data_IF_626686300242
#
_entry.id   IF_626686300242
#
_cell.length_a   1.000
_cell.length_b   1.000
_cell.length_c   1.000
_cell.angle_alpha   90.00
_cell.angle_beta   90.00
_cell.angle_gamma   90.00
#
_symmetry.space_group_name_H-M   'P 1'
#
loop_
_entity.id
_entity.type
_entity.pdbx_description
1 polymer ?
#
# COMPACT_ATOMS: atom_id res chain seq x y z
N UNK A 1 -8.26 -15.19 15.27
CA UNK A 1 -6.59 -15.06 15.29
C UNK A 1 -6.05 -13.41 16.24
N UNK A 2 -5.35 -13.80 16.67
CA UNK A 2 -4.73 -12.35 17.09
C UNK A 2 -3.45 -12.38 16.53
N UNK A 3 -3.44 -11.08 15.38
CA UNK A 3 -2.38 -10.63 15.12
C UNK A 3 -1.20 -10.09 15.64
N UNK A 4 -1.43 -9.56 16.69
CA UNK A 4 -0.22 -9.04 18.03
C UNK A 4 0.50 -10.07 18.54
N UNK A 5 -0.36 -10.79 18.82
CA UNK A 5 0.67 -12.28 19.73
C UNK A 5 1.34 -13.34 18.40
N UNK A 6 0.83 -13.39 17.42
CA UNK A 6 1.61 -13.83 16.29
C UNK A 6 2.91 -12.94 15.97
N UNK A 7 2.81 -11.20 15.85
CA UNK A 7 3.72 -10.63 15.42
C UNK A 7 5.02 -10.56 16.76
N UNK A 8 4.25 -10.82 17.95
CA UNK A 8 5.44 -10.94 19.24
C UNK A 8 6.24 -12.20 18.77
N UNK A 9 5.50 -13.34 18.61
CA UNK A 9 6.29 -14.54 18.52
C UNK A 9 7.45 -14.50 17.69
N UNK A 10 6.83 -14.08 16.05
CA UNK A 10 7.77 -14.02 15.29
C UNK A 10 9.14 -13.24 15.27
N UNK A 11 8.63 -11.87 15.82
CA UNK A 11 9.60 -10.63 16.45
C UNK A 11 10.53 -11.26 17.40
N UNK A 12 10.00 -12.27 18.46
CA UNK A 12 10.93 -12.93 19.43
C UNK A 12 12.60 -14.15 18.25
N UNK A 13 12.28 -14.26 16.80
CA UNK A 13 13.07 -15.10 16.36
C UNK A 13 12.95 -14.35 14.80
N UNK A 14 13.76 -13.43 14.91
CA UNK A 14 13.86 -12.26 13.65
C UNK A 14 14.44 -13.17 12.45
N UNK A 15 15.88 -13.94 12.75
CA UNK A 15 16.32 -14.59 11.96
C UNK A 15 15.85 -15.70 11.05
N UNK A 16 14.51 -16.35 11.61
CA UNK A 16 13.93 -17.00 11.11
C UNK A 16 12.74 -16.42 10.49
N UNK A 17 12.65 -15.40 10.65
CA UNK A 17 11.13 -14.50 10.14
C UNK A 17 11.25 -13.26 8.99
N UNK A 18 12.43 -12.77 9.51
CA UNK A 18 12.50 -11.41 9.10
C UNK A 18 13.96 -10.88 8.24
N UNK A 19 14.99 -11.59 8.83
CA UNK A 19 16.31 -11.68 8.33
C UNK A 19 16.16 -11.97 6.96
N UNK A 20 16.82 -11.08 6.15
CA UNK A 20 17.13 -11.31 5.03
C UNK A 20 18.72 -11.14 4.11
N UNK A 21 19.53 -11.84 3.51
CA UNK A 21 20.64 -11.34 3.24
C UNK A 21 20.69 -9.97 2.46
N UNK A 22 19.87 -9.50 2.13
CA UNK A 22 19.89 -8.05 1.57
C UNK A 22 20.58 -6.88 2.84
N UNK A 23 19.88 -7.69 4.23
CA UNK A 23 20.05 -6.67 5.31
C UNK A 23 21.71 -6.90 6.13
N UNK A 24 22.24 -8.08 5.87
CA UNK A 24 23.68 -8.10 5.95
C UNK A 24 24.78 -7.62 4.81
N UNK A 25 23.75 -7.37 3.78
CA UNK A 25 25.05 -6.75 2.63
C UNK A 25 25.14 -5.31 2.73
N UNK A 26 23.95 -4.81 2.84
CA UNK A 26 24.06 -3.26 2.58
C UNK A 26 24.01 -2.73 4.12
N UNK A 27 24.05 -3.39 4.76
CA UNK A 27 24.32 -3.02 6.53
C UNK A 27 23.17 -2.62 7.18
N UNK A 28 21.58 -3.31 7.18
CA UNK A 28 20.60 -2.46 8.16
C UNK A 28 20.99 -2.84 9.19
N UNK A 29 20.50 -1.88 10.25
CA UNK A 29 20.46 -2.75 12.15
C UNK A 29 19.22 -2.30 11.85
N UNK A 30 18.62 -3.65 12.78
CA UNK A 30 17.37 -4.23 13.35
C UNK A 30 17.24 -3.16 14.98
N UNK A 31 16.22 -2.77 15.18
CA UNK A 31 15.85 -1.39 16.21
C UNK A 31 14.65 -1.64 16.66
N UNK A 32 14.04 -1.39 17.91
CA UNK A 32 12.71 -1.17 18.49
C UNK A 32 12.47 0.15 19.23
N UNK A 33 11.09 0.42 18.20
CA UNK A 33 10.06 1.61 17.87
C UNK A 33 10.49 2.41 19.71
N UNK A 34 11.16 3.41 20.15
CA UNK A 34 10.72 4.06 21.37
C UNK A 34 9.69 4.21 22.16
N UNK A 35 8.61 4.54 21.10
CA UNK A 35 7.31 5.12 21.25
C UNK A 35 6.40 3.76 21.41
N UNK A 36 5.80 3.15 19.81
CA UNK A 36 5.09 1.94 20.36
C UNK A 36 5.91 -0.04 20.13
N UNK A 37 7.16 0.31 20.38
CA UNK A 37 7.92 -1.07 20.48
C UNK A 37 7.46 -2.11 19.01
N UNK A 38 7.15 -1.74 18.18
CA UNK A 38 7.51 -2.52 16.78
C UNK A 38 8.87 -2.47 15.98
N UNK A 39 9.47 -3.72 15.90
CA UNK A 39 10.72 -3.42 15.57
C UNK A 39 10.99 -3.08 13.68
N UNK A 40 11.49 -2.40 13.45
CA UNK A 40 12.01 -2.21 11.96
C UNK A 40 13.83 -2.13 11.93
N UNK A 41 13.85 -2.36 10.41
CA UNK A 41 15.26 -2.39 9.67
C UNK A 41 15.53 -0.92 9.03
N UNK A 42 16.18 -0.22 9.60
CA UNK A 42 17.02 0.93 8.80
C UNK A 42 18.58 1.24 8.46
N UNK A 43 18.95 2.09 7.55
CA UNK A 43 20.47 2.53 7.96
C UNK A 43 20.58 3.16 8.49
N UNK A 44 20.12 4.08 8.89
CA UNK A 44 20.36 5.07 9.95
C UNK A 44 20.45 5.03 11.30
N UNK A 45 21.57 4.74 11.74
CA UNK A 45 22.02 4.41 13.36
C UNK A 45 21.10 5.76 14.02
N UNK A 46 20.53 6.92 13.78
CA UNK A 46 20.60 7.38 14.73
C UNK A 46 19.24 7.20 14.83
N UNK A 47 18.01 6.56 14.09
CA UNK A 47 16.97 6.72 14.12
C UNK A 47 16.19 5.73 14.72
N UNK A 48 15.39 6.36 16.01
CA UNK A 48 14.31 5.85 17.61
C UNK A 48 13.43 5.40 17.17
N UNK A 49 12.84 5.96 15.97
CA UNK A 49 10.72 5.66 16.34
C UNK A 49 10.79 4.68 14.76
N UNK A 50 9.70 4.22 14.69
CA UNK A 50 9.84 3.47 13.36
C UNK A 50 8.80 4.37 12.62
N UNK A 51 8.85 4.40 11.20
CA UNK A 51 8.17 5.39 9.95
C UNK A 51 6.96 5.82 10.17
N UNK A 52 5.61 5.17 11.18
CA UNK A 52 4.60 6.01 11.71
C UNK A 52 4.48 6.24 12.76
N UNK A 53 5.78 6.55 13.68
CA UNK A 53 5.83 7.21 14.94
C UNK A 53 6.96 8.24 14.77
N UNK A 54 7.46 8.18 13.50
CA UNK A 54 8.61 9.01 12.73
C UNK A 54 8.49 10.46 13.10
N UNK A 55 9.34 10.93 13.28
CA UNK A 55 9.12 12.86 13.03
C UNK A 55 8.48 12.97 11.28
N UNK A 56 9.68 12.35 10.46
CA UNK A 56 9.38 12.37 8.94
C UNK A 56 8.60 11.82 8.34
N UNK A 57 7.61 11.50 9.29
CA UNK A 57 5.92 11.51 8.50
C UNK A 57 5.04 11.72 7.75
N UNK A 58 5.17 11.85 6.35
CA UNK A 58 4.64 12.75 5.27
C UNK A 58 5.84 13.18 5.16
N UNK A 59 6.86 13.45 5.56
CA UNK A 59 7.14 14.24 5.27
C UNK A 59 8.27 14.32 3.69
N UNK A 60 7.83 14.08 2.56
CA UNK A 60 7.88 13.78 1.04
C UNK A 60 7.10 14.93 0.50
N UNK A 61 5.73 15.23 1.27
CA UNK A 61 5.01 16.34 0.66
C UNK A 61 5.58 17.62 0.29
N UNK A 62 5.71 17.94 -0.68
CA UNK A 62 6.37 19.21 -1.09
C UNK A 62 7.51 19.17 -1.46
N UNK A 63 8.27 17.72 -0.73
CA UNK A 63 10.08 17.36 -0.54
C UNK A 63 10.40 16.28 -1.10
N UNK A 64 9.75 15.72 -2.43
CA UNK A 64 10.11 14.32 -2.74
C UNK A 64 11.28 13.81 -2.60
N UNK A 65 12.03 12.48 -2.04
CA UNK A 65 12.60 12.12 -1.81
C UNK A 65 13.43 11.71 -3.09
N UNK A 66 13.24 11.90 -3.91
CA UNK A 66 13.87 11.42 -5.74
C UNK A 66 13.89 12.61 -6.40
N UNK A 67 14.37 12.85 -7.45
CA UNK A 67 14.50 13.33 -8.88
C UNK A 67 13.17 13.50 -9.52
N UNK A 68 13.30 12.35 -9.75
CA UNK A 68 12.14 11.33 -10.86
C UNK A 68 11.09 11.56 -10.53
N UNK A 69 9.86 12.33 -11.39
CA UNK A 69 8.36 12.67 -11.30
C UNK A 69 7.57 11.28 -12.48
N UNK A 70 7.42 10.29 -11.72
CA UNK A 70 6.31 9.59 -12.77
C UNK A 70 4.62 9.94 -12.18
N UNK A 71 3.93 9.79 -13.19
CA UNK A 71 2.36 9.90 -13.30
C UNK A 71 1.74 8.37 -12.25
N UNK A 72 0.89 8.29 -12.90
CA UNK A 72 -0.24 7.03 -12.09
C UNK A 72 0.68 5.66 -13.15
N UNK A 73 0.15 5.90 -14.98
CA UNK A 73 0.40 5.44 -15.75
C UNK A 73 1.97 5.04 -16.06
N UNK A 74 2.75 6.29 -16.11
CA UNK A 74 4.66 5.86 -15.88
C UNK A 74 4.82 4.89 -14.76
N UNK A 75 4.35 5.21 -13.64
CA UNK A 75 4.96 4.38 -12.00
C UNK A 75 4.85 2.88 -12.55
N UNK A 76 3.49 2.47 -13.01
CA UNK A 76 3.16 1.19 -13.29
C UNK A 76 4.10 0.81 -14.61
N UNK A 77 4.59 1.31 -15.66
CA UNK A 77 5.62 1.58 -17.07
C UNK A 77 6.99 1.16 -16.48
N UNK A 78 7.58 1.89 -14.81
CA UNK A 78 8.61 1.40 -14.78
C UNK A 78 8.72 0.47 -13.72
N UNK A 79 7.90 -0.10 -13.15
CA UNK A 79 7.44 -1.26 -12.39
C UNK A 79 7.46 -2.28 -13.27
N UNK A 80 6.44 -2.59 -14.16
CA UNK A 80 6.44 -3.49 -15.20
C UNK A 80 7.95 -3.47 -15.64
N UNK A 81 8.54 -2.63 -16.14
CA UNK A 81 9.79 -2.84 -16.99
C UNK A 81 10.93 -3.44 -15.77
N UNK A 82 11.32 -2.74 -14.89
CA UNK A 82 11.79 -3.65 -13.74
C UNK A 82 11.56 -5.12 -13.31
N UNK A 83 10.20 -5.73 -13.55
CA UNK A 83 10.07 -6.88 -12.97
C UNK A 83 10.50 -7.77 -14.26
N UNK A 84 10.29 -7.07 -15.27
CA UNK A 84 10.31 -8.03 -16.80
C UNK A 84 11.64 -8.21 -16.96
N UNK A 85 12.42 -7.40 -16.62
CA UNK A 85 14.13 -7.45 -16.46
C UNK A 85 14.79 -8.29 -15.87
N UNK A 86 13.81 -8.70 -14.43
CA UNK A 86 14.33 -9.22 -13.66
C UNK A 86 13.63 -10.98 -13.67
N UNK A 87 12.83 -11.11 -14.66
CA UNK A 87 12.81 -12.56 -15.20
C UNK A 87 11.39 -12.50 -14.59
N UNK A 88 10.55 -11.84 -14.30
CA UNK A 88 8.64 -11.73 -14.58
C UNK A 88 8.17 -12.07 -15.27
N UNK A 89 7.07 -12.48 -15.38
CA UNK A 89 6.20 -12.60 -16.35
C UNK A 89 5.05 -11.63 -15.82
N UNK A 90 4.72 -10.42 -17.02
CA UNK A 90 3.70 -9.61 -16.50
C UNK A 90 2.65 -10.24 -17.36
N UNK A 91 1.59 -10.27 -16.25
CA UNK A 91 0.43 -10.49 -16.55
C UNK A 91 -0.83 -9.54 -16.22
N UNK A 92 -2.26 -9.63 -17.32
CA UNK A 92 -3.08 -8.45 -17.22
C UNK A 92 -3.71 -8.87 -16.30
N UNK A 93 -4.15 -7.93 -15.47
CA UNK A 93 -5.08 -7.56 -14.34
C UNK A 93 -6.66 -8.43 -14.56
N UNK A 94 -6.98 -9.17 -13.79
CA UNK A 94 -8.06 -9.58 -13.48
C UNK A 94 -9.39 -8.69 -13.11
N UNK A 95 -10.67 -8.93 -13.73
CA UNK A 95 -12.00 -8.42 -13.30
C UNK A 95 -11.88 -7.63 -12.04
N UNK A 96 -12.48 -6.78 -11.49
CA UNK A 96 -12.82 -6.52 -10.00
C UNK A 96 -13.93 -6.94 -9.51
N UNK A 97 -14.99 -7.44 -10.37
CA UNK A 97 -15.69 -8.77 -9.81
C UNK A 97 -15.34 -10.03 -9.34
N UNK A 98 -15.25 -10.37 -8.37
CA UNK A 98 -14.52 -11.61 -7.81
C UNK A 98 -15.87 -12.48 -8.45
N UNK A 99 -15.03 -13.53 -9.82
CA UNK A 99 -16.26 -14.52 -10.07
C UNK A 99 -15.42 -15.87 -10.40
N UNK A 100 -14.42 -16.36 -8.95
CA UNK A 100 -13.82 -17.59 -9.23
C UNK A 100 -13.71 -17.88 -7.57
N UNK A 101 -14.41 -16.88 -6.71
CA UNK A 101 -14.70 -17.15 -5.29
C UNK A 101 -16.09 -16.39 -4.92
N UNK A 102 -16.66 -17.68 -4.06
CA UNK A 102 -18.05 -17.45 -3.65
C UNK A 102 -17.95 -16.64 -2.14
N UNK A 103 -17.06 -16.41 -1.53
CA UNK A 103 -16.41 -15.49 -0.41
C UNK A 103 -16.61 -14.55 -0.14
N UNK A 104 -16.50 -13.47 -1.69
CA UNK A 104 -15.83 -12.27 -2.27
C UNK A 104 -16.83 -11.72 -2.98
N UNK A 105 -17.55 -11.04 -3.38
CA UNK A 105 -17.70 -9.91 -4.20
C UNK A 105 -16.70 -9.41 -5.39
N UNK A 106 -15.65 -8.82 -4.80
CA UNK A 106 -14.93 -7.82 -5.52
C UNK A 106 -13.48 -8.53 -5.03
N UNK A 107 -12.45 -8.16 -5.66
CA UNK A 107 -11.26 -8.82 -5.57
C UNK A 107 -10.77 -7.38 -4.73
N UNK A 108 -10.08 -7.77 -3.66
CA UNK A 108 -9.66 -6.91 -2.70
C UNK A 108 -8.24 -6.94 -2.33
N UNK A 109 -7.36 -7.49 -3.08
CA UNK A 109 -6.04 -7.41 -3.04
C UNK A 109 -5.42 -8.64 -4.32
N UNK A 110 -4.65 -8.43 -5.05
CA UNK A 110 -3.76 -9.20 -6.14
C UNK A 110 -3.80 -10.36 -5.80
N UNK A 111 -3.30 -10.91 -4.88
CA UNK A 111 -2.76 -12.79 -4.63
C UNK A 111 -4.59 -13.43 -4.63
N UNK A 112 -5.90 -12.45 -4.63
CA UNK A 112 -7.47 -13.18 -4.89
C UNK A 112 -7.33 -14.20 -6.25
N UNK A 113 -6.86 -12.92 -7.31
CA UNK A 113 -6.81 -13.28 -8.21
C UNK A 113 -6.47 -15.14 -8.55
N UNK A 114 -5.50 -15.54 -8.11
CA UNK A 114 -4.81 -16.84 -7.77
C UNK A 114 -4.95 -17.56 -6.90
N UNK A 115 -6.21 -16.96 -5.91
CA UNK A 115 -6.69 -17.85 -5.05
C UNK A 115 -7.79 -19.12 -5.48
N UNK A 116 -8.01 -20.11 -5.25
CA UNK A 116 -8.80 -21.19 -5.45
C UNK A 116 -9.38 -21.49 -3.80
N UNK A 117 -10.57 -21.66 -3.73
CA UNK A 117 -10.80 -22.24 -2.25
C UNK A 117 -12.04 -23.44 -2.78
N UNK A 118 -10.96 -24.84 -2.36
CA UNK A 118 -11.16 -25.96 -2.53
C UNK A 118 -11.46 -26.92 -0.76
N UNK A 119 -13.18 -26.46 -0.49
CA UNK A 119 -13.35 -27.10 0.39
C UNK A 119 -12.71 -26.54 1.77
N UNK A 120 -12.20 -26.56 2.48
CA UNK A 120 -11.51 -26.24 3.64
C UNK A 120 -9.96 -25.79 3.08
N UNK A 121 -9.30 -25.72 2.07
CA UNK A 121 -8.10 -25.42 1.64
C UNK A 121 -8.23 -24.13 0.88
N UNK A 122 -7.08 -23.56 0.39
CA UNK A 122 -6.35 -22.51 -0.45
C UNK A 122 -5.62 -23.24 -1.33
N UNK A 123 -5.83 -22.82 -2.28
CA UNK A 123 -4.56 -23.43 -3.32
C UNK A 123 -4.41 -22.42 -4.33
N UNK A 124 -3.59 -21.93 -5.19
CA UNK A 124 -2.90 -20.98 -5.36
C UNK A 124 -2.30 -21.39 -6.67
N UNK A 125 -3.08 -21.00 -7.94
CA UNK A 125 -2.90 -20.76 -9.51
C UNK A 125 -2.50 -19.86 -10.09
N UNK A 126 -1.13 -20.09 -10.34
CA UNK A 126 -0.30 -18.80 -11.16
C UNK A 126 -0.01 -19.38 -12.84
N UNK A 127 -0.46 -17.98 -13.57
CA UNK A 127 -0.28 -18.46 -14.84
C UNK A 127 0.77 -18.44 -15.41
N UNK A 128 1.80 -17.84 -14.48
CA UNK A 128 3.20 -17.69 -14.35
C UNK A 128 4.05 -18.07 -13.20
N UNK A 129 5.01 -18.18 -13.10
CA UNK A 129 6.27 -18.31 -11.41
C UNK A 129 7.21 -17.81 -12.33
N UNK A 130 8.37 -16.41 -11.59
CA UNK A 130 6.94 -15.88 -11.09
C UNK A 130 6.58 -14.86 -11.77
N UNK A 131 5.52 -13.96 -11.30
CA UNK A 131 4.64 -12.98 -12.24
C UNK A 131 5.00 -11.38 -11.22
N UNK A 132 4.09 -10.39 -12.07
CA UNK A 132 3.65 -9.22 -11.44
C UNK A 132 2.67 -8.79 -12.10
N UNK A 133 1.47 -8.32 -11.40
CA UNK A 133 0.34 -7.87 -11.68
C UNK A 133 -0.08 -6.47 -11.62
N UNK A 134 -0.98 -5.92 -12.65
CA UNK A 134 -1.55 -4.33 -12.12
C UNK A 134 -2.77 -4.46 -11.54
N UNK A 135 -3.30 -5.02 -10.26
CA UNK A 135 -4.54 -5.28 -10.09
C UNK A 135 -5.77 -4.39 -9.82
N UNK A 136 -6.04 -3.94 -10.28
CA UNK A 136 -7.49 -3.24 -9.60
C UNK A 136 -8.19 -3.66 -8.62
N UNK A 137 -7.86 -3.15 -7.00
CA UNK A 137 -8.91 -3.84 -5.99
C UNK A 137 -9.87 -2.85 -5.59
N UNK A 138 -10.96 -3.02 -4.94
CA UNK A 138 -12.11 -2.34 -4.46
C UNK A 138 -12.42 -2.90 -2.83
N UNK A 139 -12.32 -1.93 -2.26
CA UNK A 139 -12.24 -1.73 -0.53
C UNK A 139 -13.32 -0.67 -0.30
N UNK A 140 -13.95 -1.08 0.76
CA UNK A 140 -15.15 -0.47 1.04
C UNK A 140 -15.36 -0.27 2.84
N UNK A 141 -14.12 -0.82 3.16
CA UNK A 141 -14.35 -0.53 4.62
C UNK A 141 -13.18 1.01 5.06
N UNK A 142 -12.77 1.84 4.09
CA UNK A 142 -12.11 3.16 4.75
C UNK A 142 -13.01 4.21 4.04
N UNK A 143 -14.54 3.99 3.63
CA UNK A 143 -14.84 4.72 1.92
C UNK A 143 -15.27 6.61 3.07
N UNK A 144 -15.11 6.40 4.30
CA UNK A 144 -15.24 7.72 5.32
C UNK A 144 -13.99 8.64 5.35
N UNK A 145 -12.95 7.91 4.84
CA UNK A 145 -11.61 8.26 4.85
C UNK A 145 -11.17 8.89 3.36
N UNK A 146 -12.03 8.44 2.65
CA UNK A 146 -11.54 8.78 0.84
C UNK A 146 -12.43 10.32 0.67
N UNK A 147 -10.96 10.95 0.12
CA UNK A 147 -11.50 12.51 -0.16
C UNK A 147 -10.94 13.14 1.14
N UNK A 148 -10.44 12.74 2.38
CA UNK A 148 -10.55 13.70 3.14
C UNK A 148 -9.13 13.36 3.86
N UNK A 149 -8.48 11.80 3.53
CA UNK A 149 -7.29 11.99 4.28
C UNK A 149 -6.01 11.86 3.02
N UNK A 150 -6.27 12.02 1.91
CA UNK A 150 -5.09 12.66 0.83
C UNK A 150 -4.94 11.07 0.20
N UNK A 151 -5.20 9.92 0.97
CA UNK A 151 -4.52 8.83 0.52
C UNK A 151 -5.57 7.30 0.49
N UNK A 152 -6.04 7.42 1.14
CA UNK A 152 -7.24 6.15 0.87
C UNK A 152 -8.04 6.50 -0.48
N UNK A 153 -8.61 5.33 -1.00
CA UNK A 153 -9.40 4.94 -2.27
C UNK A 153 -10.30 3.89 -1.91
N UNK A 154 -11.63 4.28 -2.64
CA UNK A 154 -12.62 3.24 -2.69
C UNK A 154 -11.98 1.69 -3.67
N UNK A 155 -11.54 2.18 -4.91
CA UNK A 155 -10.50 1.48 -5.69
C UNK A 155 -9.15 2.03 -5.79
N UNK A 156 -7.96 0.91 -6.07
CA UNK A 156 -7.06 1.50 -6.37
C UNK A 156 -5.79 0.02 -6.80
N UNK A 157 -5.08 0.62 -7.48
CA UNK A 157 -3.99 -0.60 -8.40
C UNK A 157 -2.76 -1.02 -7.27
N UNK A 158 -3.26 -2.71 -7.11
CA UNK A 158 -1.89 -3.58 -6.24
C UNK A 158 -1.42 -3.91 -7.10
N UNK A 159 -0.12 -3.42 -7.18
CA UNK A 159 0.50 -4.24 -7.91
C UNK A 159 1.17 -5.39 -6.90
N UNK A 160 0.79 -6.49 -7.68
CA UNK A 160 1.36 -8.29 -6.86
C UNK A 160 2.49 -8.89 -7.38
N UNK A 161 3.46 -8.31 -7.13
CA UNK A 161 4.63 -9.38 -7.09
C UNK A 161 4.36 -11.32 -6.42
N UNK A 162 4.38 -12.06 -7.20
CA UNK A 162 3.95 -13.07 -6.54
C UNK A 162 5.37 -14.13 -7.21
N UNK A 163 5.43 -15.23 -6.08
CA UNK A 163 6.07 -16.42 -6.29
C UNK A 163 6.11 -17.12 -5.67
N UNK A 164 5.95 -18.67 -6.08
CA UNK A 164 6.24 -19.82 -5.61
C UNK A 164 7.60 -20.82 -5.72
N UNK A 165 8.17 -20.73 -4.23
CA UNK A 165 9.72 -21.11 -4.22
C UNK A 165 9.80 -22.52 -4.52
N UNK A 166 8.64 -23.78 -4.78
CA UNK A 166 8.82 -25.18 -5.16
C UNK A 166 8.59 -25.41 -5.91
N UNK A 167 8.26 -23.89 -7.18
CA UNK A 167 8.17 -24.40 -8.47
C UNK A 167 8.84 -23.39 -9.26
N UNK A 168 10.56 -23.40 -9.15
CA UNK A 168 10.80 -22.39 -9.69
C UNK A 168 10.41 -21.18 -9.83
N UNK A 169 9.92 -20.38 -8.48
CA UNK A 169 10.33 -18.86 -7.91
C UNK A 169 11.19 -19.07 -7.18
N UNK A 170 11.19 -17.74 -6.37
CA UNK A 170 11.89 -17.58 -5.46
C UNK A 170 11.13 -16.83 -3.72
N UNK A 171 12.34 -16.74 -2.62
CA UNK A 171 11.52 -16.92 -1.52
C UNK A 171 12.12 -15.17 -0.67
N UNK A 172 11.94 -15.15 0.50
CA UNK A 172 11.92 -13.99 1.13
C UNK A 172 13.14 -13.33 0.71
N UNK A 173 14.67 -13.82 0.49
CA UNK A 173 16.08 -13.12 0.50
C UNK A 173 15.71 -11.97 -0.86
N UNK A 174 15.21 -12.95 -2.15
CA UNK A 174 14.88 -12.50 -3.22
C UNK A 174 13.76 -11.27 -3.27
N UNK A 175 12.85 -11.46 -2.89
CA UNK A 175 11.58 -10.47 -2.57
C UNK A 175 11.92 -9.51 -2.06
N UNK A 176 12.77 -9.02 -0.86
CA UNK A 176 13.14 -8.30 -0.84
C UNK A 176 14.18 -6.84 -1.17
N UNK A 177 14.96 -8.34 -1.69
CA UNK A 177 16.16 -6.93 -2.43
C UNK A 177 15.50 -6.84 -3.99
N UNK A 178 14.72 -7.42 -4.44
CA UNK A 178 13.80 -7.10 -5.89
C UNK A 178 12.93 -5.53 -5.78
N UNK A 179 12.56 -5.68 -3.97
CA UNK A 179 11.54 -4.41 -3.52
C UNK A 179 12.87 -3.03 -3.36
N UNK A 180 13.44 -3.28 -2.73
CA UNK A 180 14.68 -2.99 -2.24
C UNK A 180 15.37 -1.87 -3.91
N UNK A 181 15.67 -3.02 -4.81
CA UNK A 181 16.23 -2.43 -6.16
C UNK A 181 15.15 -1.96 -6.72
N UNK A 182 14.29 -1.93 -6.64
CA UNK A 182 13.13 -1.20 -7.17
C UNK A 182 13.17 0.26 -6.80
N UNK A 183 13.06 0.62 -5.91
CA UNK A 183 12.98 2.00 -4.90
C UNK A 183 14.33 2.36 -5.25
N UNK A 184 14.99 1.94 -4.88
CA UNK A 184 16.71 2.27 -5.19
C UNK A 184 17.14 3.11 -6.21
N UNK A 185 17.05 1.83 -7.19
CA UNK A 185 17.46 1.80 -8.87
C UNK A 185 16.58 2.65 -10.17
N UNK A 186 15.52 1.73 -9.70
CA UNK A 186 14.34 2.42 -10.87
C UNK A 186 13.64 3.27 -10.36
N UNK A 187 13.29 3.67 -9.14
CA UNK A 187 12.74 4.88 -8.45
C UNK A 187 13.84 5.91 -8.31
N UNK A 188 15.14 5.88 -7.82
CA UNK A 188 16.05 6.65 -7.81
C UNK A 188 16.13 6.94 -5.91
N UNK A 189 15.24 6.54 -5.44
CA UNK A 189 15.14 6.87 -3.91
C UNK A 189 16.19 6.59 -3.48
N UNK A 190 17.18 7.50 -2.79
CA UNK A 190 18.30 7.06 -1.63
C UNK A 190 18.17 5.64 -1.01
N UNK A 191 19.16 4.75 -0.71
CA UNK A 191 18.89 3.35 -0.08
C UNK A 191 18.48 4.13 1.79
N UNK A 192 19.00 5.18 2.14
CA UNK A 192 18.95 5.67 3.73
C UNK A 192 17.80 6.22 4.19
N UNK A 193 16.48 6.06 2.70
CA UNK A 193 15.45 6.49 3.29
C UNK A 193 14.19 5.27 3.03
N UNK A 194 14.97 4.31 2.81
CA UNK A 194 14.17 3.07 3.03
C UNK A 194 14.20 2.25 4.48
N UNK A 195 12.86 1.72 4.92
CA UNK A 195 13.49 1.30 6.33
C UNK A 195 12.05 0.22 5.82
N UNK A 196 12.10 -0.73 6.43
CA UNK A 196 11.45 -2.12 6.48
C UNK A 196 10.93 -2.35 8.18
N UNK A 197 10.05 -2.56 8.28
CA UNK A 197 9.25 -2.91 9.45
C UNK A 197 8.75 -4.38 9.53
N UNK A 198 8.45 -4.97 10.93
CA UNK A 198 8.08 -5.91 11.02
C UNK A 198 6.55 -6.14 11.49
N UNK A 199 6.03 -7.16 10.50
CA UNK A 199 5.01 -7.27 10.64
C UNK A 199 4.06 -8.51 10.23
N UNK A 200 3.11 -8.88 10.40
CA UNK A 200 2.33 -10.09 9.97
C UNK A 200 1.25 -10.09 9.22
N UNK A 201 0.96 -10.62 8.43
CA UNK A 201 -0.24 -10.96 7.46
C UNK A 201 -0.99 -12.01 8.09
N UNK A 202 -2.27 -11.50 7.83
CA UNK A 202 -3.61 -13.12 7.97
C UNK A 202 -4.66 -12.79 7.65
N UNK A 203 -4.96 -13.71 6.69
CA UNK A 203 -6.68 -13.82 5.82
C UNK A 203 -6.54 -14.88 5.11
N UNK A 204 -7.51 -15.50 4.71
CA UNK A 204 -8.32 -16.83 4.07
C UNK A 204 -7.91 -17.89 5.01
N UNK A 205 -7.82 -18.08 6.19
CA UNK A 205 -7.11 -18.90 7.38
C UNK A 205 -6.12 -19.49 6.99
N UNK A 206 -4.86 -18.32 6.61
CA UNK A 206 -3.63 -18.63 5.77
C UNK A 206 -2.72 -17.30 6.46
N UNK A 207 -1.93 -17.40 7.00
CA UNK A 207 -0.93 -16.38 8.02
C UNK A 207 0.57 -16.59 6.78
N UNK A 208 1.48 -15.50 7.89
CA UNK A 208 2.55 -15.16 6.99
C UNK A 208 3.43 -13.94 8.04
N UNK A 209 4.92 -14.12 8.07
CA UNK A 209 5.84 -13.15 8.57
C UNK A 209 5.77 -11.80 7.09
N UNK A 210 5.72 -10.83 7.56
CA UNK A 210 5.39 -9.59 6.21
C UNK A 210 6.71 -8.31 6.74
N UNK A 211 7.18 -8.00 5.37
CA UNK A 211 7.88 -6.82 5.87
C UNK A 211 7.70 -5.64 4.98
N UNK A 212 6.84 -4.76 5.39
CA UNK A 212 6.25 -3.09 4.81
C UNK A 212 7.42 -2.36 5.16
N UNK A 213 7.62 -1.63 3.33
CA UNK A 213 8.25 -1.01 3.18
C UNK A 213 8.38 0.37 3.38
N UNK A 214 8.85 1.35 3.98
CA UNK A 214 8.27 2.69 4.11
C UNK A 214 9.61 3.50 3.55
N UNK A 215 8.86 4.93 2.99
CA UNK A 215 10.34 5.69 2.49
C UNK A 215 9.27 6.82 3.23
N UNK A 216 9.83 7.83 3.88
CA UNK A 216 9.79 9.06 4.49
C UNK A 216 7.86 8.90 5.43
N UNK A 217 7.70 8.23 5.56
CA UNK A 217 6.46 7.60 6.78
C UNK A 217 5.24 7.23 5.72
N UNK A 218 5.33 6.68 4.24
CA UNK A 218 4.65 6.29 3.44
C UNK A 218 5.12 4.71 3.22
N UNK A 219 4.07 3.85 3.56
CA UNK A 219 4.17 2.42 3.23
C UNK A 219 3.88 2.07 1.78
N UNK A 220 5.14 2.16 0.98
CA UNK A 220 4.99 1.97 -0.34
C UNK A 220 4.36 0.28 -0.94
N UNK A 221 4.73 -0.68 0.22
CA UNK A 221 4.67 -1.93 -0.05
C UNK A 221 4.47 -2.53 1.20
N UNK A 222 3.91 -4.36 0.94
CA UNK A 222 3.84 -5.04 2.00
C UNK A 222 4.37 -6.47 1.29
N UNK A 223 5.52 -7.00 1.69
CA UNK A 223 6.22 -8.30 1.24
C UNK A 223 5.54 -9.45 2.22
N UNK A 224 4.41 -10.26 1.86
CA UNK A 224 4.49 -10.93 2.59
C UNK A 224 4.85 -12.13 2.44
N UNK A 225 5.46 -13.26 3.42
CA UNK A 225 6.15 -14.35 3.19
C UNK A 225 4.71 -15.42 4.17
N UNK A 226 3.89 -15.82 2.82
CA UNK A 226 2.77 -16.49 3.32
C UNK A 226 3.04 -18.15 3.81
N UNK A 227 3.21 -18.42 4.95
CA UNK A 227 3.98 -20.19 5.20
C UNK A 227 3.04 -20.87 6.13
N UNK A 228 1.71 -20.60 6.72
CA UNK A 228 0.99 -21.25 7.31
C UNK A 228 -0.23 -21.39 7.01
N UNK A 229 -0.98 -22.34 7.23
CA UNK A 229 -2.39 -22.55 7.22
C UNK A 229 -2.72 -22.64 8.59
N UNK A 230 -3.86 -22.28 9.12
CA UNK A 230 -4.94 -22.27 10.52
C UNK A 230 -4.63 -21.56 11.19
N UNK A 231 -4.27 -21.27 12.90
CA UNK A 231 -4.21 -20.76 13.86
C UNK A 231 -3.28 -20.77 14.62
N UNK A 232 -2.52 -19.92 15.08
CA UNK A 232 -1.03 -19.92 15.98
C UNK A 232 -1.35 -21.10 17.06
N UNK A 233 -0.50 -21.98 17.45
CA UNK A 233 -0.53 -23.10 17.45
C UNK A 233 -1.05 -24.26 17.63
N UNK A 234 -1.99 -24.12 16.25
CA UNK A 234 -2.70 -25.23 16.03
C UNK A 234 -2.76 -24.78 13.98
N UNK A 235 -1.79 -24.93 13.79
CA UNK A 235 -1.28 -24.54 12.18
C UNK A 235 -0.40 -25.57 11.32
N UNK A 236 -0.07 -25.41 10.04
CA UNK A 236 0.56 -26.23 9.60
C UNK A 236 1.19 -25.73 8.47
N UNK A 237 2.29 -25.87 8.25
CA UNK A 237 3.04 -25.41 7.44
C UNK A 237 2.35 -25.72 5.64
N UNK A 238 2.26 -24.63 4.86
CA UNK A 238 1.28 -24.94 3.34
C UNK A 238 2.08 -26.23 2.73
N UNK A 239 1.22 -26.63 1.97
CA UNK A 239 2.37 -27.62 0.90
C UNK A 239 3.11 -26.88 -0.44
N UNK A 240 2.64 -25.51 -0.65
CA UNK A 240 3.28 -24.45 -1.29
C UNK A 240 3.38 -23.20 -0.70
N UNK A 241 4.30 -22.80 -0.71
CA UNK A 241 4.58 -21.28 0.68
C UNK A 241 4.16 -20.27 -1.00
N UNK A 242 3.66 -19.16 -0.52
CA UNK A 242 3.55 -18.53 -1.45
C UNK A 242 4.25 -16.86 -1.37
N UNK A 243 4.92 -16.01 -2.09
CA UNK A 243 5.14 -14.46 -2.07
C UNK A 243 3.87 -14.10 -2.31
N UNK A 244 3.24 -13.12 -1.27
CA UNK A 244 1.83 -12.20 -1.50
C UNK A 244 2.66 -10.87 -1.31
N UNK A 245 3.32 -10.16 -2.53
CA UNK A 245 3.77 -8.59 -2.01
C UNK A 245 2.67 -8.06 -3.25
N UNK A 246 2.04 -7.03 -2.08
CA UNK A 246 1.17 -6.01 -2.27
C UNK A 246 1.54 -4.32 -2.27
N UNK A 247 1.22 -3.97 -3.41
CA UNK A 247 2.47 -2.39 -3.25
C UNK A 247 1.23 -1.54 -4.03
N UNK A 248 0.94 -0.52 -3.23
CA UNK A 248 -0.19 0.67 -4.43
C UNK A 248 0.63 1.44 -4.94
N UNK A 249 -0.06 0.83 -6.35
CA UNK A 249 0.82 1.80 -7.68
C UNK A 249 0.57 3.58 -7.40
N UNK A 250 -0.87 4.17 -7.07
CA UNK A 250 -1.05 5.16 -6.11
C UNK A 250 -0.15 6.26 -5.52
N UNK A 251 0.87 4.99 -4.71
CA UNK A 251 2.03 5.75 -3.48
C UNK A 251 2.83 6.19 -4.09
N UNK A 252 3.42 4.73 -5.50
CA UNK A 252 4.16 5.05 -5.90
C UNK A 252 4.61 6.28 -7.06
N UNK A 253 2.98 6.94 -7.78
CA UNK A 253 2.98 7.75 -8.48
C UNK A 253 3.61 9.05 -6.87
N UNK A 254 2.67 8.85 -6.01
CA UNK A 254 2.47 10.22 -5.15
C UNK A 254 4.04 10.26 -4.26
N UNK A 255 4.75 9.28 -3.85
CA UNK A 255 6.08 9.56 -3.29
C UNK A 255 6.88 10.12 -4.14
N UNK A 256 6.84 10.04 -5.61
CA UNK A 256 7.88 10.68 -6.82
C UNK A 256 7.72 12.12 -7.09
N UNK A 257 6.30 12.48 -6.53
CA UNK A 257 5.73 14.00 -7.09
C UNK A 257 5.63 14.76 -5.96
N UNK A 258 5.24 14.48 -4.63
CA UNK A 258 5.35 14.96 -3.69
C UNK A 258 4.06 16.04 -3.46
N UNK A 259 3.12 15.42 -4.26
CA UNK A 259 1.91 16.45 -4.35
C UNK A 259 1.05 16.25 -2.99
N UNK A 260 0.37 17.51 -2.68
CA UNK A 260 -0.81 17.27 -1.56
C UNK A 260 -1.18 16.24 -1.39
N UNK A 261 -1.66 15.69 -2.08
CA UNK A 261 -2.29 14.19 -2.22
C UNK A 261 -2.29 13.26 -3.01
N UNK A 262 -2.49 12.06 -2.94
CA UNK A 262 -1.84 11.16 -3.82
C UNK A 262 -3.39 11.35 -4.70
N UNK A 263 -4.67 11.75 -4.97
CA UNK A 263 -5.59 12.17 -6.07
C UNK A 263 -4.61 12.96 -6.74
N UNK A 264 -4.13 14.03 -6.64
CA UNK A 264 -3.49 15.22 -7.06
C UNK A 264 -2.59 14.67 -8.23
N UNK A 265 -1.82 13.41 -8.13
CA UNK A 265 -1.11 12.30 -9.66
C UNK A 265 -1.62 11.75 -10.23
N UNK A 266 -2.69 11.06 -9.64
CA UNK A 266 -3.36 9.88 -10.17
C UNK A 266 -4.58 9.65 -11.00
N UNK A 267 -5.32 11.06 -11.02
CA UNK A 267 -6.23 11.42 -12.01
C UNK A 267 -6.39 12.27 -13.36
N UNK A 268 -4.77 13.02 -13.38
CA UNK A 268 -4.03 12.86 -14.47
C UNK A 268 -5.34 14.45 -14.98
N UNK A 269 -5.85 14.32 -16.11
CA UNK A 269 -6.27 15.48 -16.83
C UNK A 269 -7.78 15.72 -16.39
N UNK A 270 -8.49 14.50 -15.45
CA UNK A 270 -9.77 14.68 -14.27
C UNK A 270 -9.99 15.75 -13.61
N UNK A 271 -8.37 16.06 -13.06
CA UNK A 271 -7.90 16.34 -12.03
C UNK A 271 -7.81 17.85 -12.46
N UNK A 272 -7.23 18.24 -13.64
CA UNK A 272 -7.27 19.51 -14.12
C UNK A 272 -8.71 20.55 -14.58
N UNK A 273 -9.83 19.30 -15.17
CA UNK A 273 -10.91 20.03 -15.24
C UNK A 273 -11.84 20.24 -14.40
N UNK A 274 -11.63 19.41 -12.84
CA UNK A 274 -12.25 19.51 -11.41
C UNK A 274 -11.76 20.97 -10.53
N UNK A 275 -10.02 20.74 -10.69
CA UNK A 275 -10.04 22.22 -10.37
C UNK A 275 -10.54 23.55 -10.85
N UNK A 276 -10.59 23.52 -12.17
CA UNK A 276 -10.68 24.17 -13.11
C UNK A 276 -12.53 24.81 -12.64
N UNK A 277 -13.12 23.63 -12.58
CA UNK A 277 -14.68 24.10 -12.39
C UNK A 277 -14.69 24.83 -10.91
N UNK A 278 -13.83 24.31 -9.49
CA UNK A 278 -13.85 24.37 -8.68
C UNK A 278 -13.39 25.79 -7.94
N UNK A 279 -12.63 26.38 -8.69
CA UNK A 279 -11.45 27.48 -8.79
C UNK A 279 -10.71 27.26 -7.80
N UNK A 280 -9.84 26.30 -7.32
CA UNK A 280 -9.25 26.04 -6.50
C UNK A 280 -7.87 25.53 -6.67
N UNK A 281 -6.55 26.69 -6.36
CA UNK A 281 -5.22 25.91 -6.38
C UNK A 281 -4.89 24.68 -5.74
N UNK A 282 -4.67 23.73 -5.96
CA UNK A 282 -4.07 22.46 -5.15
C UNK A 282 -2.79 22.46 -5.30
N UNK A 283 -2.09 23.25 -5.70
CA UNK A 283 -0.26 23.44 -5.29
C UNK A 283 -0.07 24.85 -4.16
N UNK A 284 -0.53 24.63 -3.34
CA UNK A 284 -0.40 25.60 -1.97
C UNK A 284 0.01 24.82 -1.07
N UNK A 285 1.18 25.91 -0.31
CA UNK A 285 1.73 25.45 0.85
C UNK A 285 0.32 25.14 2.31
N UNK A 286 -0.60 25.69 2.27
CA UNK A 286 -2.05 25.59 3.34
C UNK A 286 -2.10 24.03 2.94
N UNK A 287 -2.04 23.62 1.70
CA UNK A 287 -3.23 22.20 1.44
C UNK A 287 -1.87 21.36 1.51
N UNK A 288 -0.54 21.53 1.07
CA UNK A 288 0.98 20.28 1.94
C UNK A 288 0.44 20.06 3.35
N UNK A 289 0.48 21.29 4.03
CA UNK A 289 0.57 21.48 5.64
C UNK A 289 -0.49 20.96 5.83
N UNK A 290 -1.65 20.99 5.50
CA UNK A 290 -3.25 20.49 5.72
C UNK A 290 -3.04 18.84 5.62
N UNK A 291 -2.75 18.41 4.39
CA UNK A 291 -2.45 16.47 4.60
C UNK A 291 -1.36 16.55 4.79
N UNK A 292 -0.49 17.12 4.82
CA UNK A 292 0.56 16.60 5.83
C UNK A 292 0.07 16.52 7.26
N UNK A 293 -0.59 17.26 7.90
CA UNK A 293 -0.70 17.31 9.38
C UNK A 293 -2.59 15.74 9.08
N UNK A 294 -3.48 16.29 8.48
CA UNK A 294 -3.95 14.21 8.69
C UNK A 294 -3.15 13.37 8.46
N UNK A 295 -1.83 13.24 7.39
CA UNK A 295 -2.01 11.79 6.94
C UNK A 295 -1.06 11.30 8.54
N UNK A 296 -0.20 12.36 9.35
CA UNK A 296 0.06 12.32 10.67
C UNK A 296 -0.91 11.75 11.94
N UNK A 297 -2.02 12.10 11.72
CA UNK A 297 -3.21 11.99 12.85
C UNK A 297 -3.86 10.87 12.82
N UNK A 298 -4.08 10.55 11.64
CA UNK A 298 -5.32 9.75 11.04
C UNK A 298 -5.47 8.08 11.48
N UNK A 299 -3.93 8.03 11.83
CA UNK A 299 -3.64 6.74 12.29
C UNK A 299 -3.71 6.62 14.34
N UNK A 300 -3.92 7.40 14.87
CA UNK A 300 -3.81 8.17 16.36
C UNK A 300 -5.18 8.15 16.95
N UNK A 301 -6.09 8.36 15.41
CA UNK A 301 -7.70 8.43 16.27
C UNK A 301 -8.29 7.71 15.13
N UNK A 302 -9.75 7.20 15.82
CA UNK A 302 -10.46 6.33 15.36
C UNK A 302 -11.71 7.40 14.87
N UNK A 303 -11.61 9.03 15.14
CA UNK A 303 -12.80 9.65 14.99
C UNK A 303 -12.18 10.67 14.36
N UNK A 304 -11.89 10.40 12.68
CA UNK A 304 -12.00 11.48 11.24
C UNK A 304 -12.51 12.99 11.61
N UNK A 305 -13.66 13.29 12.64
CA UNK A 305 -13.43 14.18 12.90
C UNK A 305 -12.82 14.79 13.28
N UNK A 306 -11.85 14.26 14.69
CA UNK A 306 -11.14 14.81 15.43
C UNK A 306 -9.38 15.00 14.75
N UNK A 307 -9.39 14.08 13.78
CA UNK A 307 -8.17 14.46 12.82
C UNK A 307 -8.89 15.57 12.36
N UNK A 308 -9.41 15.70 10.98
CA UNK A 308 -9.72 16.96 10.85
C UNK A 308 -9.48 18.39 11.10
N UNK A 309 -10.00 18.53 12.51
CA UNK A 309 -10.31 19.79 13.16
C UNK A 309 -8.11 20.30 13.47
N UNK A 310 -8.11 18.65 14.64
CA UNK A 310 -6.82 19.08 14.51
C UNK A 310 -5.58 19.57 13.57
N UNK A 311 -5.79 18.74 12.11
CA UNK A 311 -5.20 19.98 11.31
C UNK A 311 -5.08 20.76 10.27
N UNK A 312 -6.47 20.65 10.68
CA UNK A 312 -7.36 22.55 10.19
C UNK A 312 -6.57 23.71 10.99
N UNK A 313 -6.58 22.66 12.76
CA UNK A 313 -5.88 23.81 13.88
C UNK A 313 -4.52 23.69 13.79
N UNK A 314 -4.02 22.80 13.34
CA UNK A 314 -1.91 22.77 13.11
C UNK A 314 -1.93 23.70 11.75
N UNK A 315 -2.70 23.59 10.92
CA UNK A 315 -2.31 24.15 9.72
C UNK A 315 -2.48 25.79 9.46
N UNK A 316 -3.17 25.96 10.57
CA UNK A 316 -3.81 27.75 10.76
C UNK A 316 -4.56 28.02 9.96
N UNK A 317 -5.57 27.08 9.48
CA UNK A 317 -6.82 27.20 8.34
C UNK A 317 -8.10 27.71 9.05
N UNK A 318 -8.50 28.72 8.21
CA UNK A 318 -9.64 29.59 9.41
C UNK A 318 -10.99 28.94 7.93
N UNK A 319 -12.16 29.32 9.57
CA UNK A 319 -13.51 28.45 9.02
C UNK A 319 -13.74 28.85 7.42
N UNK A 320 -13.42 30.08 7.28
CA UNK A 320 -13.72 30.30 5.75
C UNK A 320 -12.99 29.67 4.86
N UNK A 321 -11.92 29.45 4.73
CA UNK A 321 -11.23 28.84 3.86
C UNK A 321 -11.76 27.30 4.34
N UNK A 322 -12.10 26.56 5.40
CA UNK A 322 -12.71 25.12 5.36
C UNK A 322 -13.79 25.18 4.57
N UNK A 323 -14.55 26.35 4.48
CA UNK A 323 -16.42 26.51 3.74
C UNK A 323 -15.82 26.22 1.98
N UNK A 324 -14.67 27.15 2.23
CA UNK A 324 -14.38 27.19 0.61
C UNK A 324 -13.45 26.79 -0.35
N UNK A 325 -12.73 26.59 0.39
CA UNK A 325 -11.54 25.61 -0.24
C UNK A 325 -11.37 23.82 -0.05
N UNK A 326 -11.20 23.70 1.65
CA UNK A 326 -11.04 22.06 1.98
C UNK A 326 -12.21 20.86 1.63
N UNK A 327 -13.94 21.86 2.03
CA UNK A 327 -14.38 20.82 1.92
C UNK A 327 -15.14 20.32 0.05
N UNK A 328 -14.91 21.73 -0.36
CA UNK A 328 -15.23 21.27 -2.10
C UNK A 328 -14.27 20.08 -2.42
N UNK A 329 -12.50 20.76 -2.18
CA UNK A 329 -11.84 19.82 -2.42
C UNK A 329 -11.87 18.05 -2.33
N UNK A 330 -12.52 18.39 -0.92
CA UNK A 330 -12.57 16.87 -0.53
C UNK A 330 -13.69 15.98 -0.99
N UNK A 331 -15.03 16.92 -1.38
CA UNK A 331 -15.61 16.39 -2.12
C UNK A 331 -15.53 16.11 -3.83
N UNK A 332 -14.41 16.99 -4.01
CA UNK A 332 -14.41 17.24 -5.77
C UNK A 332 -13.09 15.26 -5.70
N UNK A 333 -12.53 14.98 -4.67
CA UNK A 333 -11.62 13.98 -4.99
C UNK A 333 -12.41 12.63 -4.60
N UNK A 334 -13.66 12.79 -3.44
CA UNK A 334 -14.58 11.91 -3.82
C UNK A 334 -14.89 11.44 -4.66
N UNK A 335 -15.92 12.31 -5.71
CA UNK A 335 -16.32 12.23 -6.93
C UNK A 335 -15.29 11.87 -7.72
N UNK A 336 -14.24 12.04 -8.00
CA UNK A 336 -13.21 11.61 -8.78
C UNK A 336 -13.01 9.70 -8.32
N UNK A 337 -12.73 10.03 -6.89
CA UNK A 337 -12.22 8.27 -6.53
C UNK A 337 -13.50 7.34 -6.95
N UNK A 338 -14.95 7.58 -6.38
CA UNK A 338 -16.13 6.86 -6.83
C UNK A 338 -16.63 6.60 -8.37
N UNK A 339 -16.40 7.47 -9.04
CA UNK A 339 -16.33 7.51 -10.56
C UNK A 339 -15.68 6.59 -10.90
N UNK A 340 -13.91 6.48 -10.44
CA UNK A 340 -13.31 5.32 -11.20
C UNK A 340 -13.53 4.44 -10.72
N UNK A 341 -14.12 4.00 -9.25
CA UNK A 341 -14.69 2.61 -8.73
C UNK A 341 -16.09 2.01 -9.89
N UNK A 342 -16.53 3.01 -10.03
CA UNK A 342 -18.34 2.34 -10.43
C UNK A 342 -17.71 2.27 -11.69
N UNK A 343 -16.62 2.87 -12.73
CA UNK A 343 -16.13 2.58 -14.13
C UNK A 343 -15.39 0.95 -13.80
N UNK A 344 -14.86 0.52 -13.21
CA UNK A 344 -14.10 -0.37 -13.22
C UNK A 344 -15.15 -1.64 -12.84
N UNK A 345 -15.92 -1.63 -11.65
CA UNK A 345 -17.23 -1.90 -11.27
C UNK A 345 -18.13 -2.50 -12.42
N UNK A 346 -18.75 -1.14 -12.67
CA UNK A 346 -20.16 -1.64 -13.98
C UNK A 346 -19.18 -2.02 -14.93
N UNK A 347 -17.81 -1.75 -15.92
CA UNK A 347 -17.20 -2.31 -16.87
C UNK A 347 -17.00 -3.99 -17.20
N UNK A 348 -16.66 -4.22 -15.18
CA UNK A 348 -16.06 -6.03 -15.16
C UNK A 348 -17.61 -6.45 -14.99
N UNK A 349 -18.19 -6.11 -14.89
CA UNK A 349 -20.27 -6.32 -15.19
C UNK A 349 -21.08 -6.46 -13.83
N UNK A 350 -20.38 -6.07 -12.61
CA UNK A 350 -21.34 -5.44 -11.71
C UNK A 350 -22.39 -4.43 -11.85
N UNK A 351 -23.82 -5.21 -11.75
CA UNK A 351 -25.25 -4.49 -12.00
C UNK A 351 -25.75 -3.71 -10.46
N UNK A 352 -25.77 -2.63 -10.91
CA UNK A 352 -26.70 -1.89 -9.43
C UNK A 352 -27.84 -2.44 -9.12
N UNK A 353 -27.98 -2.71 -7.51
CA UNK A 353 -28.65 -3.65 -6.84
C UNK A 353 -29.10 -3.26 -5.82
N UNK A 354 -29.93 -3.97 -4.52
CA UNK A 354 -30.31 -3.71 -3.54
C UNK A 354 -29.88 -5.17 -2.77
N UNK A 355 -29.24 -6.25 -3.64
CA UNK A 355 -28.48 -7.54 -2.70
C UNK A 355 -27.34 -7.59 -3.63
N UNK A 356 -26.10 -8.19 -2.60
CA UNK A 356 -24.98 -8.91 -3.04
C UNK A 356 -24.27 -7.77 -2.85
N UNK A 357 -23.14 -7.77 -4.31
CA UNK A 357 -22.15 -6.82 -4.42
C UNK A 357 -22.51 -5.74 -5.58
N UNK A 358 -23.94 -5.68 -5.85
CA UNK A 358 -24.30 -5.00 -6.71
C UNK A 358 -24.86 -3.83 -6.31
#
# INVERSE_FOLDING_TARGET
MDKNQILKEFSADPDRYYKVKLFEEQGFIRKACTKCGRFFWTLDANRTLCPDDGTDTYSFIGDPPTTKRFDYTQSWKQVEEFFVKNNHTSVSRYPVVCRWRDDLYFTIASVVDFQRVMGSKVVFEFPANPLVVPQTCLRFNDLENVGVTGRHFSSFCMIGQHSIPENGGYWKDECVDLDFRLLTQQFGIKKEEVVFVEDVWSGGGSFGSSLEYFVRGLELGNAVFTEFQGELGQHATLDQKIIDMGAGLERFAWITNGTPTAYDCCFGPVNQILFEKIGIDSDSEMLKKYFTEIAREIDHFDDLNQVRRLAVKSAGITEDQVNKIITPLEGMYLIADHLRTLIFAIADGALPSNVGGG
#
